data_IF_546255592149
#
_entry.id   IF_546255592149
#
_cell.length_a   1.000
_cell.length_b   1.000
_cell.length_c   1.000
_cell.angle_alpha   90.00
_cell.angle_beta   90.00
_cell.angle_gamma   90.00
#
_symmetry.space_group_name_H-M   'P 1'
#
loop_
_entity.id
_entity.type
_entity.pdbx_description
1 polymer ?
#
# COMPACT_ATOMS: atom_id res chain seq x y z
N UNK A 1 -3.94 -12.03 -4.42
CA UNK A 1 -2.74 -12.30 -5.64
C UNK A 1 -1.57 -13.42 -5.11
N UNK A 2 -1.25 -14.22 -6.16
CA UNK A 2 -0.45 -15.87 -5.68
C UNK A 2 1.02 -14.74 -5.05
N UNK A 3 1.59 -15.40 -4.42
CA UNK A 3 2.87 -14.95 -3.35
C UNK A 3 3.75 -15.20 -4.34
N UNK A 4 4.09 -16.49 -5.52
CA UNK A 4 4.70 -16.23 -6.27
C UNK A 4 4.92 -14.98 -7.40
N UNK A 5 3.87 -14.90 -7.91
CA UNK A 5 3.69 -13.67 -8.19
C UNK A 5 4.32 -12.14 -7.60
N UNK A 6 4.02 -11.88 -6.43
CA UNK A 6 4.26 -10.84 -5.28
C UNK A 6 5.92 -10.98 -5.48
N UNK A 7 6.27 -12.08 -5.17
CA UNK A 7 7.72 -12.30 -5.12
C UNK A 7 8.55 -11.71 -6.18
N UNK A 8 7.64 -12.34 -7.85
CA UNK A 8 8.67 -12.29 -9.18
C UNK A 8 8.54 -10.93 -9.42
N UNK A 9 7.33 -10.09 -8.89
CA UNK A 9 7.27 -8.60 -8.88
C UNK A 9 8.37 -7.90 -8.22
N UNK A 10 8.75 -8.19 -6.71
CA UNK A 10 9.75 -7.47 -6.01
C UNK A 10 11.03 -7.51 -6.57
N UNK A 11 11.00 -9.27 -6.95
CA UNK A 11 12.86 -9.49 -7.90
C UNK A 11 12.89 -8.66 -8.84
N UNK A 12 11.84 -8.53 -9.83
CA UNK A 12 11.90 -7.21 -10.97
C UNK A 12 12.57 -6.12 -10.53
N UNK A 13 11.58 -5.31 -9.53
CA UNK A 13 11.50 -4.11 -9.02
C UNK A 13 13.67 -3.99 -8.38
N UNK A 14 13.85 -4.69 -7.29
CA UNK A 14 15.29 -4.58 -7.41
C UNK A 14 16.46 -4.90 -8.80
N UNK A 15 15.76 -6.06 -9.54
CA UNK A 15 16.98 -6.31 -10.59
C UNK A 15 17.02 -4.93 -11.44
N UNK A 16 15.84 -3.79 -11.57
CA UNK A 16 16.06 -2.90 -12.29
C UNK A 16 16.25 -1.36 -11.35
N UNK A 17 16.36 -1.14 -10.15
CA UNK A 17 17.25 -0.71 -9.20
C UNK A 17 18.45 -1.08 -9.25
N UNK A 18 19.45 -2.13 -9.40
CA UNK A 18 20.68 -2.42 -8.92
C UNK A 18 21.10 -1.43 -10.54
N UNK A 19 20.37 -2.29 -12.11
CA UNK A 19 20.58 -1.91 -13.12
C UNK A 19 20.46 -0.40 -13.23
N UNK A 20 19.61 0.34 -12.77
CA UNK A 20 19.55 2.35 -12.99
C UNK A 20 20.56 2.62 -11.90
N UNK A 21 20.84 2.15 -10.69
CA UNK A 21 22.03 2.68 -9.73
C UNK A 21 23.24 2.04 -10.08
N UNK A 22 23.86 1.59 -10.17
CA UNK A 22 25.00 0.46 -10.38
C UNK A 22 26.07 0.85 -11.93
N UNK A 23 24.66 0.10 -12.89
CA UNK A 23 24.99 0.47 -13.94
C UNK A 23 26.42 -0.82 -14.59
N UNK A 24 27.63 -0.08 -14.52
CA UNK A 24 29.02 -1.07 -15.19
C UNK A 24 29.42 -1.01 -13.68
N UNK A 25 29.67 -0.56 -12.98
CA UNK A 25 30.13 -0.55 -11.19
C UNK A 25 30.26 0.64 -10.57
N UNK A 26 30.46 0.94 -9.04
CA UNK A 26 30.19 1.47 -8.73
C UNK A 26 31.91 2.09 -8.45
N UNK A 27 31.98 3.06 -8.97
CA UNK A 27 33.45 3.15 -9.57
C UNK A 27 34.15 3.38 -8.02
N UNK A 28 33.12 4.62 -7.00
CA UNK A 28 33.80 5.05 -5.47
C UNK A 28 34.32 3.49 -5.15
N UNK A 29 33.25 3.08 -4.61
CA UNK A 29 33.65 1.98 -3.82
C UNK A 29 34.34 0.99 -4.41
N UNK A 30 34.43 0.54 -5.84
CA UNK A 30 35.32 -0.39 -6.60
C UNK A 30 36.88 -0.12 -6.63
N UNK A 31 37.26 1.70 -6.58
CA UNK A 31 38.72 2.25 -6.74
C UNK A 31 39.07 1.99 -4.97
N UNK A 32 38.65 2.60 -3.98
CA UNK A 32 39.27 2.68 -2.98
C UNK A 32 38.60 1.60 -1.70
N UNK A 33 38.11 0.49 -1.75
CA UNK A 33 37.61 -0.76 -0.93
C UNK A 33 38.17 -2.00 -1.94
N UNK A 34 38.97 -2.35 -0.88
CA UNK A 34 39.41 -4.22 -0.95
C UNK A 34 38.48 -4.96 -1.24
N UNK A 35 38.66 -5.50 -2.69
CA UNK A 35 37.47 -6.61 -2.94
C UNK A 35 36.89 -7.60 -1.93
N UNK A 36 38.00 -8.11 -1.15
CA UNK A 36 38.37 -9.13 0.17
C UNK A 36 38.08 -8.17 1.72
N UNK A 37 37.36 -7.14 1.42
CA UNK A 37 37.34 -6.72 2.65
C UNK A 37 36.17 -7.00 3.32
N UNK A 38 35.90 -7.41 4.29
CA UNK A 38 34.86 -7.63 5.28
C UNK A 38 34.66 -6.29 6.18
N UNK A 39 32.98 -6.71 6.79
CA UNK A 39 32.66 -5.14 7.67
C UNK A 39 31.22 -5.82 7.89
N UNK A 40 30.96 -4.80 8.85
CA UNK A 40 29.70 -4.28 9.31
C UNK A 40 29.01 -3.15 9.10
N UNK A 41 27.71 -3.18 8.99
CA UNK A 41 26.94 -1.98 9.22
C UNK A 41 25.74 -2.05 9.36
N UNK A 42 25.00 -0.94 10.24
CA UNK A 42 23.85 -0.85 11.52
C UNK A 42 22.97 -0.15 10.43
N UNK A 43 21.47 -0.84 10.63
CA UNK A 43 20.37 0.20 10.28
C UNK A 43 19.90 0.74 11.09
N UNK A 44 20.26 2.06 11.37
CA UNK A 44 19.80 3.34 12.35
C UNK A 44 18.41 4.31 11.94
N UNK A 45 17.98 4.14 13.01
CA UNK A 45 16.56 5.34 12.94
C UNK A 45 16.71 6.42 13.47
N UNK A 46 16.73 6.92 12.30
CA UNK A 46 16.81 8.66 12.52
C UNK A 46 15.40 9.79 13.03
N UNK A 47 13.74 9.21 12.82
CA UNK A 47 12.85 9.74 12.92
C UNK A 47 12.02 8.81 13.40
N UNK A 48 10.80 9.45 14.27
CA UNK A 48 9.89 8.37 15.33
C UNK A 48 8.42 7.94 14.11
N UNK A 49 8.27 6.75 13.95
CA UNK A 49 7.26 5.79 13.29
C UNK A 49 7.25 4.51 13.44
N UNK A 50 6.30 3.86 12.32
CA UNK A 50 6.55 2.30 11.88
C UNK A 50 7.45 2.11 10.97
N UNK A 51 8.25 1.29 11.60
CA UNK A 51 9.18 0.31 11.08
C UNK A 51 8.28 -0.55 9.55
N UNK A 52 8.79 -0.46 8.66
CA UNK A 52 8.55 -1.53 7.68
C UNK A 52 9.56 -1.60 6.31
N UNK A 53 9.52 -2.76 5.55
CA UNK A 53 10.51 -3.15 4.82
C UNK A 53 11.33 -4.10 4.41
N UNK A 54 11.95 -4.48 6.46
CA UNK A 54 12.50 -5.63 6.74
C UNK A 54 12.87 -6.71 5.82
N UNK A 55 11.89 -7.96 5.36
CA UNK A 55 11.91 -8.61 4.61
C UNK A 55 11.97 -8.42 3.04
N UNK A 56 11.86 -7.01 2.71
CA UNK A 56 12.42 -6.65 1.35
C UNK A 56 13.74 -6.15 1.32
N UNK A 57 13.97 -5.83 2.65
CA UNK A 57 15.81 -5.16 2.64
C UNK A 57 16.77 -6.39 2.72
N UNK A 58 15.80 -7.77 3.56
CA UNK A 58 16.99 -8.97 3.21
C UNK A 58 16.89 -9.83 2.04
N UNK A 59 15.96 -9.28 1.39
CA UNK A 59 15.78 -9.78 -0.12
C UNK A 59 16.66 -8.88 -1.10
N UNK A 60 16.75 -7.80 -1.11
CA UNK A 60 17.81 -6.55 -1.58
C UNK A 60 19.30 -7.22 -1.50
N UNK A 61 19.70 -7.47 -0.02
CA UNK A 61 21.05 -7.92 0.21
C UNK A 61 21.57 -9.35 -0.45
N UNK A 62 20.19 -10.36 0.28
CA UNK A 62 20.39 -11.46 -0.73
C UNK A 62 20.33 -12.04 -2.18
N UNK A 63 19.67 -10.82 -2.84
CA UNK A 63 19.54 -10.93 -4.53
C UNK A 63 20.75 -10.26 -5.31
N UNK A 64 21.94 -9.15 -4.55
CA UNK A 64 23.04 -8.67 -4.45
C UNK A 64 24.38 -9.31 -3.75
N UNK A 65 24.18 -10.25 -2.93
CA UNK A 65 25.53 -10.83 -2.18
C UNK A 65 24.59 -12.15 -1.34
N UNK A 66 24.90 -13.21 -1.72
CA UNK A 66 24.02 -14.16 -0.99
C UNK A 66 24.52 -14.78 0.18
N UNK A 67 25.75 -14.37 0.59
CA UNK A 67 26.94 -14.75 1.35
C UNK A 67 26.56 -13.01 2.84
N UNK A 68 25.98 -12.40 2.23
CA UNK A 68 25.50 -11.54 3.40
C UNK A 68 25.09 -11.74 4.06
N UNK A 69 25.28 -11.69 5.67
CA UNK A 69 24.04 -12.01 7.00
C UNK A 69 23.83 -10.94 7.49
N UNK A 70 22.62 -11.03 7.56
CA UNK A 70 21.43 -9.80 7.90
C UNK A 70 20.82 -10.70 9.52
N UNK A 71 21.50 -9.92 10.46
CA UNK A 71 20.82 -9.97 11.84
C UNK A 71 19.39 -8.96 12.40
N UNK A 72 18.31 -9.04 12.32
CA UNK A 72 17.06 -8.28 12.71
C UNK A 72 17.04 -8.07 14.10
N UNK A 73 17.30 -6.86 14.67
CA UNK A 73 16.38 -6.62 16.14
C UNK A 73 15.30 -6.09 16.36
N UNK A 74 14.34 -5.30 14.91
CA UNK A 74 13.26 -4.90 15.24
C UNK A 74 12.51 -5.48 14.06
N UNK A 75 11.09 -6.01 14.13
CA UNK A 75 10.70 -6.16 13.19
C UNK A 75 9.35 -5.31 12.32
N UNK A 76 8.93 -5.80 11.33
CA UNK A 76 7.96 -4.69 10.55
C UNK A 76 6.78 -4.89 11.86
N UNK A 77 6.38 -3.38 11.39
CA UNK A 77 4.80 -2.80 12.34
C UNK A 77 5.21 -2.58 13.76
N UNK A 78 6.77 -2.67 13.97
CA UNK A 78 7.16 -1.97 15.25
C UNK A 78 7.18 -0.85 15.54
N UNK A 79 6.92 0.05 16.46
CA UNK A 79 7.33 1.93 16.59
C UNK A 79 8.22 1.56 17.31
N UNK A 80 9.09 2.94 16.16
CA UNK A 80 10.81 3.19 16.31
C UNK A 80 10.81 4.56 16.97
N UNK A 81 11.82 5.05 16.91
CA UNK A 81 12.40 6.08 17.98
C UNK A 81 13.82 6.08 17.33
N UNK A 82 14.01 7.71 17.21
CA UNK A 82 15.62 7.93 16.86
C UNK A 82 16.59 6.96 18.18
N UNK A 83 17.50 6.84 17.62
CA UNK A 83 18.32 5.80 17.77
C UNK A 83 18.51 4.30 17.79
N UNK A 84 17.46 3.61 17.60
CA UNK A 84 17.16 2.12 17.67
C UNK A 84 17.98 2.17 16.46
N UNK A 85 18.37 0.61 16.67
CA UNK A 85 19.28 -0.03 15.37
C UNK A 85 18.23 -1.35 15.06
N UNK A 86 17.81 -1.31 13.86
CA UNK A 86 16.52 -2.12 13.55
C UNK A 86 17.24 -3.44 13.24
N UNK A 87 18.39 -3.50 12.63
CA UNK A 87 19.13 -4.57 11.44
C UNK A 87 20.62 -3.97 11.71
N UNK A 88 21.69 -5.17 12.13
CA UNK A 88 23.05 -5.34 11.44
C UNK A 88 23.58 -6.58 9.92
N UNK A 89 24.07 -5.44 9.11
CA UNK A 89 24.40 -6.46 8.18
C UNK A 89 25.61 -6.67 7.81
N UNK A 90 26.63 -7.92 7.93
CA UNK A 90 27.52 -8.26 7.81
C UNK A 90 27.92 -8.62 6.81
N UNK A 91 29.35 -8.01 5.52
CA UNK A 91 29.57 -8.79 4.58
C UNK A 91 31.17 -8.08 3.74
N UNK A 92 30.90 -8.26 2.48
CA UNK A 92 32.04 -7.65 1.52
C UNK A 92 31.37 -6.33 1.97
N UNK A 93 32.43 -5.09 2.15
CA UNK A 93 32.39 -4.19 2.31
C UNK A 93 31.43 -3.70 1.14
N UNK A 94 32.23 -3.73 -0.33
CA UNK A 94 31.84 -3.73 -1.25
C UNK A 94 30.50 -3.85 -1.29
N UNK A 95 29.81 -5.13 -1.21
CA UNK A 95 28.17 -5.35 -1.01
C UNK A 95 27.52 -4.32 -0.53
N UNK A 96 28.00 -3.91 1.15
CA UNK A 96 27.45 -3.47 1.74
C UNK A 96 27.39 -1.77 1.41
N UNK A 97 28.09 -1.47 0.88
CA UNK A 97 27.98 -0.01 -0.04
C UNK A 97 26.91 0.52 -1.01
N UNK A 98 26.79 -1.15 -1.84
CA UNK A 98 26.31 -1.27 -3.40
C UNK A 98 25.03 -1.07 -3.17
N UNK A 99 24.34 -1.76 -1.72
CA UNK A 99 23.36 -2.03 -1.56
C UNK A 99 22.91 -1.38 -0.75
N UNK A 100 23.21 -0.28 0.47
CA UNK A 100 22.98 1.02 0.99
C UNK A 100 21.75 1.75 0.24
N UNK A 101 22.25 2.24 -0.84
CA UNK A 101 21.11 3.01 -1.08
C UNK A 101 19.66 2.25 -1.90
N UNK A 102 19.53 1.55 -2.24
CA UNK A 102 18.61 0.89 -2.80
C UNK A 102 17.88 0.42 -1.53
N UNK A 103 18.21 0.05 -0.65
CA UNK A 103 17.76 -0.81 0.38
C UNK A 103 16.73 0.18 1.00
N UNK A 104 18.15 1.63 1.89
CA UNK A 104 17.32 2.68 2.54
C UNK A 104 15.89 3.34 1.71
N UNK A 105 15.99 3.53 0.40
CA UNK A 105 14.91 3.93 -0.47
C UNK A 105 14.19 3.02 -0.33
N UNK A 106 14.00 1.77 -0.40
CA UNK A 106 12.55 1.06 -0.03
C UNK A 106 12.55 1.18 1.62
N UNK A 107 13.05 0.79 2.22
CA UNK A 107 12.74 1.06 3.48
C UNK A 107 12.21 2.54 4.53
N UNK A 108 12.83 3.56 3.86
CA UNK A 108 12.18 4.98 4.25
C UNK A 108 10.94 5.18 3.65
N UNK A 109 10.71 4.55 2.44
CA UNK A 109 9.52 5.06 1.95
C UNK A 109 8.09 3.64 2.29
N UNK A 110 8.50 2.50 2.73
CA UNK A 110 7.66 1.47 2.91
C UNK A 110 7.35 1.74 4.59
N UNK A 111 8.38 2.85 5.76
CA UNK A 111 8.00 2.81 6.92
C UNK A 111 7.39 4.23 6.63
N UNK A 112 7.65 5.05 6.06
CA UNK A 112 6.69 6.35 6.09
C UNK A 112 5.42 6.10 5.51
N UNK A 113 4.99 5.19 4.49
CA UNK A 113 3.51 4.54 4.35
C UNK A 113 3.19 4.14 5.50
N UNK A 114 3.60 3.43 6.23
CA UNK A 114 3.19 2.24 7.06
C UNK A 114 2.77 3.38 8.23
N UNK A 115 3.86 4.66 8.63
CA UNK A 115 3.75 5.52 9.64
C UNK A 115 2.31 6.50 9.35
N UNK A 116 2.14 6.90 8.18
CA UNK A 116 1.08 7.72 7.77
C UNK A 116 -0.16 6.71 7.84
N UNK A 117 -0.24 5.51 7.77
CA UNK A 117 -1.25 4.34 8.04
C UNK A 117 -1.75 4.43 9.18
N UNK A 118 -0.93 4.13 9.72
CA UNK A 118 -1.36 3.68 11.32
C UNK A 118 -1.55 5.10 11.51
N UNK A 119 -1.32 6.66 11.82
CA UNK A 119 -1.74 7.39 12.30
C UNK A 119 -3.00 7.78 11.75
N UNK A 120 -3.82 7.47 10.57
CA UNK A 120 -4.74 7.03 10.06
C UNK A 120 -6.14 6.14 10.76
N UNK A 121 -5.41 4.90 10.97
CA UNK A 121 -5.87 4.23 11.86
C UNK A 121 -6.12 4.10 12.98
N UNK A 122 -5.20 4.94 14.06
CA UNK A 122 -5.58 5.98 15.62
C UNK A 122 -6.49 6.69 15.23
N UNK A 123 -6.56 7.52 14.31
CA UNK A 123 -7.61 8.55 13.92
C UNK A 123 -9.28 8.02 13.93
N UNK A 124 -9.61 6.39 13.63
CA UNK A 124 -10.70 5.80 13.53
C UNK A 124 -10.96 5.28 14.39
N UNK A 125 -9.88 4.62 15.64
CA UNK A 125 -10.39 3.87 17.13
C UNK A 125 -11.70 4.67 17.65
N UNK A 126 -12.34 3.35 17.93
CA UNK A 126 -13.89 3.53 18.65
C UNK A 126 -15.24 3.47 17.36
N UNK A 127 -14.22 3.25 16.27
CA UNK A 127 -15.36 3.17 15.16
C UNK A 127 -14.98 1.75 14.45
N UNK A 128 -16.17 1.50 13.79
CA UNK A 128 -16.14 0.52 12.71
C UNK A 128 -15.64 0.32 11.36
N UNK A 129 -14.91 1.48 11.59
CA UNK A 129 -14.50 2.23 9.86
C UNK A 129 -13.17 1.46 9.74
N UNK A 130 -12.70 1.23 8.56
CA UNK A 130 -11.69 0.71 8.38
C UNK A 130 -11.09 1.71 6.96
N UNK A 131 -9.52 1.94 7.12
CA UNK A 131 -9.12 3.04 5.82
C UNK A 131 -8.59 1.91 5.15
N UNK A 132 -8.45 2.23 3.62
CA UNK A 132 -8.45 1.80 2.52
C UNK A 132 -7.40 2.41 1.89
N UNK A 133 -6.19 1.83 0.65
CA UNK A 133 -5.39 2.71 -0.09
C UNK A 133 -6.38 2.51 -1.02
N UNK A 134 -5.21 2.92 -2.05
CA UNK A 134 -5.84 2.80 -3.51
C UNK A 134 -4.84 2.67 -4.65
N UNK A 135 -5.43 2.57 -5.93
CA UNK A 135 -4.28 2.21 -6.91
C UNK A 135 -3.40 3.52 -7.71
N UNK A 136 -3.67 4.36 -6.70
CA UNK A 136 -2.82 5.81 -6.46
C UNK A 136 -1.29 5.50 -6.21
N UNK A 137 -0.71 4.90 -6.67
CA UNK A 137 0.91 4.19 -6.35
C UNK A 137 1.83 4.58 -7.27
N UNK A 138 3.04 5.00 -6.75
CA UNK A 138 4.58 5.10 -6.94
C UNK A 138 4.27 3.83 -8.44
N UNK A 139 4.74 3.93 -10.23
CA UNK A 139 4.63 2.64 -11.09
C UNK A 139 5.91 1.99 -9.99
N UNK A 140 5.93 0.60 -10.29
CA UNK A 140 6.44 -0.47 -10.09
C UNK A 140 6.36 -0.44 -8.53
N UNK A 141 5.93 -0.18 -7.91
CA UNK A 141 6.11 0.22 -6.36
C UNK A 141 4.81 -0.23 -5.57
N UNK A 142 3.77 -0.50 -6.29
CA UNK A 142 2.44 -0.57 -5.46
C UNK A 142 2.43 -1.94 -4.82
N UNK A 143 2.89 -3.13 -4.96
CA UNK A 143 3.30 -4.24 -4.33
C UNK A 143 3.71 -3.42 -2.87
N UNK A 144 5.12 -3.07 -2.61
CA UNK A 144 5.35 -2.37 -1.73
C UNK A 144 4.79 -1.66 -0.92
N UNK A 145 4.13 -0.41 -1.60
CA UNK A 145 3.29 0.11 -0.84
C UNK A 145 2.39 -0.49 -0.42
N UNK A 146 1.45 -1.34 -0.92
CA UNK A 146 0.14 -1.76 -0.23
C UNK A 146 0.76 -2.96 1.07
N UNK A 147 1.94 -3.43 1.06
CA UNK A 147 2.10 -4.39 2.21
C UNK A 147 2.56 -3.27 3.26
N UNK A 148 3.42 -2.05 3.15
CA UNK A 148 2.98 -1.37 4.17
C UNK A 148 2.28 -0.37 4.39
N UNK A 149 0.93 -0.13 3.45
CA UNK A 149 -0.20 -0.43 4.29
C UNK A 149 -0.96 -0.97 4.98
N UNK A 150 -0.47 -2.13 4.70
CA UNK A 150 -1.28 -3.31 5.88
C UNK A 150 -0.08 -3.42 7.09
N UNK A 151 1.34 -3.29 7.46
CA UNK A 151 1.71 -2.97 7.97
C UNK A 151 1.51 -1.49 8.91
N UNK A 152 1.36 -0.52 8.56
CA UNK A 152 0.58 0.32 9.25
C UNK A 152 -0.93 0.04 9.90
N UNK A 153 -1.68 -1.08 9.53
CA UNK A 153 -2.93 -1.17 10.00
C UNK A 153 -3.91 -1.43 9.13
N UNK A 154 -3.64 -0.78 7.89
CA UNK A 154 -4.93 -0.62 6.89
C UNK A 154 -5.14 -1.72 6.19
N UNK A 155 -6.03 -1.63 5.39
CA UNK A 155 -6.85 -2.40 4.48
C UNK A 155 -6.15 -2.23 2.83
N UNK A 156 -5.95 -3.15 2.22
CA UNK A 156 -5.74 -2.81 0.77
C UNK A 156 -7.17 -2.87 0.30
N UNK A 157 -7.51 -1.93 -0.68
CA UNK A 157 -8.58 -2.01 -2.01
C UNK A 157 -7.82 -2.88 -2.80
N UNK A 158 -8.36 -3.48 -3.84
CA UNK A 158 -8.28 -4.07 -5.23
C UNK A 158 -6.51 -3.37 -5.55
N UNK A 159 -5.90 -4.75 -5.85
CA UNK A 159 -4.34 -4.57 -6.30
C UNK A 159 -4.30 -3.85 -7.43
N UNK A 160 -5.13 -4.13 -8.48
CA UNK A 160 -5.37 -3.94 -9.81
C UNK A 160 -6.69 -4.40 -10.41
N UNK A 161 -6.37 -4.18 -11.96
CA UNK A 161 -7.53 -4.76 -12.59
C UNK A 161 -8.23 -5.99 -12.80
N UNK A 162 -7.65 -6.79 -12.07
CA UNK A 162 -7.53 -8.46 -11.89
C UNK A 162 -8.37 -9.14 -11.04
N UNK A 163 -8.12 -8.12 -9.89
CA UNK A 163 -8.85 -8.76 -8.57
C UNK A 163 -10.17 -8.34 -8.17
N UNK A 164 -10.87 -7.76 -8.44
CA UNK A 164 -11.89 -6.97 -8.61
C UNK A 164 -12.58 -6.40 -9.41
N UNK A 165 -13.55 -6.02 -9.73
CA UNK A 165 -14.42 -5.24 -10.73
C UNK A 165 -14.77 -3.72 -9.82
N UNK A 166 -14.57 -2.80 -10.12
CA UNK A 166 -14.64 -1.99 -10.02
C UNK A 166 -15.54 -0.81 -10.86
N UNK A 167 -16.92 -0.37 -11.04
CA UNK A 167 -17.90 0.31 -12.47
C UNK A 167 -17.70 1.45 -11.39
N UNK A 168 -16.75 2.53 -12.40
CA UNK A 168 -16.66 3.80 -11.88
C UNK A 168 -18.31 4.71 -12.78
N UNK A 169 -18.26 5.87 -12.82
CA UNK A 169 -18.89 6.64 -13.57
C UNK A 169 -19.03 6.84 -15.17
N UNK A 170 -17.53 6.22 -15.54
CA UNK A 170 -17.60 6.11 -17.17
C UNK A 170 -18.20 4.78 -17.29
N UNK A 171 -17.67 3.63 -16.91
CA UNK A 171 -17.92 2.38 -16.99
C UNK A 171 -19.52 2.83 -16.59
N UNK A 172 -20.43 3.06 -16.06
CA UNK A 172 -21.83 3.06 -15.94
C UNK A 172 -22.50 3.72 -17.23
N UNK A 173 -22.02 5.07 -17.89
CA UNK A 173 -22.44 6.08 -18.52
C UNK A 173 -22.45 5.05 -20.19
N UNK A 174 -20.78 4.81 -20.15
CA UNK A 174 -20.67 4.05 -21.37
C UNK A 174 -21.06 2.93 -21.48
N UNK A 175 -21.74 1.92 -20.17
CA UNK A 175 -22.50 0.85 -20.88
C UNK A 175 -24.05 0.99 -21.34
N UNK A 176 -24.70 2.52 -20.37
CA UNK A 176 -26.04 2.79 -20.79
C UNK A 176 -26.35 2.74 -19.44
N UNK A 177 -26.21 2.54 -18.74
CA UNK A 177 -26.79 2.55 -17.30
C UNK A 177 -26.52 1.84 -15.92
N UNK A 178 -26.79 1.98 -14.88
CA UNK A 178 -26.10 0.90 -13.77
C UNK A 178 -26.81 0.17 -14.18
N UNK A 179 -28.27 -0.27 -14.40
CA UNK A 179 -28.63 -2.14 -14.51
C UNK A 179 -28.01 -2.63 -15.52
N UNK A 180 -27.69 -2.17 -16.68
CA UNK A 180 -26.88 -2.81 -17.53
C UNK A 180 -24.84 -3.12 -16.91
N UNK A 181 -24.91 -1.98 -17.00
CA UNK A 181 -22.81 -2.27 -16.10
C UNK A 181 -23.37 -3.34 -14.97
N UNK A 182 -24.11 -3.65 -14.00
CA UNK A 182 -24.38 -4.69 -12.93
C UNK A 182 -24.72 -5.82 -13.88
N UNK A 183 -25.16 -5.67 -14.44
CA UNK A 183 -25.76 -6.91 -15.42
C UNK A 183 -24.94 -7.64 -16.36
N UNK A 184 -24.16 -6.79 -17.15
CA UNK A 184 -23.01 -7.47 -17.65
C UNK A 184 -21.54 -7.79 -17.02
N UNK A 185 -21.21 -7.04 -15.98
CA UNK A 185 -20.09 -7.36 -15.16
C UNK A 185 -20.35 -8.73 -14.07
N UNK A 186 -21.56 -9.17 -13.77
CA UNK A 186 -22.19 -10.85 -13.19
C UNK A 186 -21.93 -11.55 -14.61
N UNK A 187 -22.59 -11.52 -15.58
CA UNK A 187 -22.79 -12.05 -16.40
C UNK A 187 -21.04 -12.52 -17.38
N UNK A 188 -20.40 -10.98 -17.36
CA UNK A 188 -19.23 -11.55 -17.46
C UNK A 188 -18.02 -12.23 -16.37
N UNK A 189 -18.65 -12.03 -15.38
CA UNK A 189 -18.05 -13.09 -14.24
C UNK A 189 -18.47 -15.11 -14.09
N UNK A 190 -19.74 -14.95 -14.55
CA UNK A 190 -20.15 -16.02 -15.07
C UNK A 190 -19.73 -16.84 -16.34
N UNK A 191 -19.39 -16.12 -16.96
CA UNK A 191 -19.16 -16.39 -18.66
C UNK A 191 -17.82 -16.86 -18.34
N UNK A 192 -16.67 -16.40 -17.18
CA UNK A 192 -15.44 -16.31 -17.34
C UNK A 192 -14.87 -17.22 -16.29
N UNK A 193 -15.71 -17.94 -15.34
CA UNK A 193 -15.81 -18.93 -14.43
C UNK A 193 -14.72 -18.01 -13.00
N UNK A 194 -14.94 -16.79 -12.77
CA UNK A 194 -14.37 -16.20 -11.99
C UNK A 194 -15.18 -15.68 -11.04
N UNK A 195 -14.90 -15.62 -9.88
CA UNK A 195 -15.01 -15.29 -8.26
C UNK A 195 -14.99 -13.80 -7.83
N UNK A 196 -14.87 -12.35 -8.86
CA UNK A 196 -14.93 -11.16 -8.07
C UNK A 196 -16.05 -10.73 -7.70
N UNK A 197 -15.25 -10.01 -6.78
CA UNK A 197 -16.28 -9.00 -5.88
C UNK A 197 -16.49 -8.27 -6.83
N UNK A 198 -17.98 -7.54 -6.81
CA UNK A 198 -18.23 -6.09 -7.70
C UNK A 198 -18.12 -5.42 -6.73
N UNK A 199 -17.49 -3.79 -7.12
CA UNK A 199 -17.81 -2.38 -6.05
C UNK A 199 -18.54 -1.41 -7.82
N UNK A 200 -19.33 -0.70 -7.07
CA UNK A 200 -20.27 0.33 -7.96
C UNK A 200 -19.98 1.60 -7.35
N UNK A 201 -18.79 2.33 -7.88
CA UNK A 201 -19.54 4.36 -7.60
C UNK A 201 -20.50 4.55 -7.86
N UNK A 202 -21.15 5.59 -6.94
CA UNK A 202 -22.48 6.12 -7.21
C UNK A 202 -22.38 7.96 -6.58
N UNK A 203 -23.07 8.64 -7.80
CA UNK A 203 -22.70 10.08 -7.63
C UNK A 203 -23.87 10.85 -6.81
N UNK A 204 -25.14 10.38 -6.65
CA UNK A 204 -26.17 10.87 -6.03
C UNK A 204 -26.98 9.68 -4.98
N UNK A 205 -28.11 10.44 -4.32
CA UNK A 205 -28.96 9.46 -3.84
C UNK A 205 -29.89 8.18 -5.12
N UNK A 206 -30.27 8.85 -6.52
CA UNK A 206 -31.00 7.76 -7.10
C UNK A 206 -30.41 6.88 -7.74
N UNK A 207 -29.31 7.27 -8.20
CA UNK A 207 -27.54 6.16 -7.86
C UNK A 207 -27.87 5.31 -7.14
N UNK A 208 -27.79 5.57 -5.39
CA UNK A 208 -28.13 4.49 -4.68
C UNK A 208 -29.22 3.74 -4.86
N UNK A 209 -30.30 4.28 -4.87
CA UNK A 209 -31.27 3.67 -5.00
C UNK A 209 -31.91 2.15 -5.86
N UNK A 210 -31.33 2.83 -7.40
CA UNK A 210 -30.97 2.19 -8.31
C UNK A 210 -30.49 0.80 -7.97
N UNK A 211 -29.17 0.84 -7.41
CA UNK A 211 -28.11 0.28 -6.94
C UNK A 211 -28.80 -0.77 -6.10
N UNK A 212 -29.05 -0.25 -5.06
CA UNK A 212 -30.02 -1.12 -3.84
C UNK A 212 -31.43 -1.64 -4.21
N UNK A 213 -31.98 -1.55 -5.40
CA UNK A 213 -33.10 -2.05 -6.10
C UNK A 213 -32.83 -3.08 -6.77
N UNK A 214 -31.70 -3.10 -7.58
CA UNK A 214 -31.33 -3.86 -8.54
C UNK A 214 -30.44 -4.90 -7.72
N UNK A 215 -29.46 -4.92 -6.84
CA UNK A 215 -28.63 -5.41 -6.41
C UNK A 215 -27.61 -6.12 -6.95
N UNK A 216 -26.71 -6.86 -6.45
CA UNK A 216 -25.58 -8.25 -7.18
C UNK A 216 -24.60 -7.35 -6.98
N UNK A 217 -24.01 -6.17 -5.78
CA UNK A 217 -22.64 -6.17 -6.20
C UNK A 217 -22.47 -5.75 -4.42
N UNK A 218 -21.07 -6.31 -4.15
CA UNK A 218 -20.64 -6.95 -2.91
C UNK A 218 -19.90 -5.02 -1.76
N UNK A 219 -19.95 -4.24 -2.60
CA UNK A 219 -19.87 -3.24 -2.64
C UNK A 219 -20.41 -1.78 -3.33
N UNK A 220 -20.62 -0.60 -2.27
CA UNK A 220 -21.35 0.25 -2.87
C UNK A 220 -19.90 1.53 -2.47
N UNK A 221 -20.05 2.67 -3.40
CA UNK A 221 -18.56 3.36 -3.46
C UNK A 221 -19.40 4.94 -3.42
N UNK A 222 -19.63 5.60 -1.77
CA UNK A 222 -20.07 7.15 -2.38
C UNK A 222 -19.12 8.13 -2.28
N UNK A 223 -19.12 8.39 -3.59
CA UNK A 223 -18.06 9.32 -4.40
C UNK A 223 -18.78 10.60 -4.23
N UNK A 224 -17.75 11.48 -3.42
CA UNK A 224 -18.11 12.72 -3.28
C UNK A 224 -19.47 13.55 -1.82
N UNK A 225 -19.39 12.44 -1.56
CA UNK A 225 -21.00 12.64 -0.52
C UNK A 225 -20.33 13.55 0.61
N UNK A 226 -21.15 14.47 1.07
CA UNK A 226 -20.70 14.64 2.43
C UNK A 226 -20.83 13.89 3.83
N UNK A 227 -20.36 14.23 4.54
CA UNK A 227 -21.01 13.54 5.80
C UNK A 227 -22.10 13.75 6.33
N UNK A 228 -23.04 14.83 5.91
CA UNK A 228 -24.74 14.59 6.01
C UNK A 228 -25.47 13.66 5.44
N UNK A 229 -24.47 13.76 3.98
CA UNK A 229 -25.64 12.65 2.99
C UNK A 229 -24.95 11.38 3.04
N UNK A 230 -23.79 11.02 3.62
CA UNK A 230 -23.08 9.94 4.14
C UNK A 230 -24.05 9.12 5.11
N UNK A 231 -24.20 10.06 6.04
CA UNK A 231 -25.13 9.17 6.82
C UNK A 231 -26.53 9.05 6.66
N UNK A 232 -27.26 9.44 5.58
CA UNK A 232 -28.46 9.32 4.75
C UNK A 232 -28.18 8.04 4.02
N UNK A 233 -26.98 8.05 3.41
CA UNK A 233 -26.72 6.85 2.33
C UNK A 233 -26.96 6.02 3.57
N UNK A 234 -25.74 5.74 4.52
CA UNK A 234 -25.74 4.58 5.65
C UNK A 234 -26.94 3.97 6.01
N UNK A 235 -28.09 4.58 6.59
CA UNK A 235 -29.37 4.60 6.91
C UNK A 235 -30.32 3.90 6.06
N UNK A 236 -30.09 4.81 4.55
CA UNK A 236 -30.84 4.35 3.23
C UNK A 236 -30.24 2.80 2.77
N UNK A 237 -29.25 1.82 3.06
CA UNK A 237 -28.39 0.87 3.25
C UNK A 237 -28.87 0.25 3.59
N UNK A 238 -29.22 0.63 5.54
CA UNK A 238 -29.31 -0.27 6.67
C UNK A 238 -28.25 -1.78 6.50
N UNK A 239 -27.43 -1.56 6.27
CA UNK A 239 -26.53 -2.77 6.74
C UNK A 239 -26.70 -4.37 5.80
N UNK A 240 -27.12 -3.51 4.41
CA UNK A 240 -27.37 -5.08 2.78
C UNK A 240 -26.26 -5.19 2.46
N UNK A 241 -25.52 -4.08 2.19
CA UNK A 241 -24.11 -4.20 1.48
C UNK A 241 -23.10 -3.20 2.05
N UNK A 242 -21.85 -3.45 2.07
CA UNK A 242 -20.71 -2.91 2.36
C UNK A 242 -20.72 -1.18 1.72
N UNK A 243 -20.28 -0.54 2.58
CA UNK A 243 -20.16 0.98 1.98
C UNK A 243 -18.95 1.46 1.98
N UNK A 244 -18.09 2.32 1.43
CA UNK A 244 -16.93 2.56 1.33
C UNK A 244 -17.44 4.49 0.99
N UNK A 245 -16.68 5.19 1.76
CA UNK A 245 -16.76 6.91 1.46
C UNK A 245 -15.27 7.17 0.62
N UNK A 246 -15.47 7.77 -0.68
CA UNK A 246 -14.28 7.94 -1.20
C UNK A 246 -14.82 8.99 -2.26
N UNK A 247 -13.62 10.10 -2.08
CA UNK A 247 -13.10 11.81 -2.94
C UNK A 247 -13.03 12.66 -1.75
N UNK A 248 -12.04 13.35 -1.59
CA UNK A 248 -11.45 14.48 -1.31
C UNK A 248 -11.30 14.47 0.17
N UNK A 249 -10.94 12.85 1.18
CA UNK A 249 -11.28 12.95 2.14
C UNK A 249 -9.73 12.90 2.91
N UNK A 250 -9.68 13.76 3.70
CA UNK A 250 -8.10 14.07 4.48
C UNK A 250 -8.21 12.97 5.65
N UNK A 251 -7.06 13.99 6.32
CA UNK A 251 -7.14 13.14 8.00
C UNK A 251 -7.26 14.26 8.78
N UNK A 252 -7.90 15.15 8.50
CA UNK A 252 -8.84 16.06 9.26
C UNK A 252 -10.48 15.78 9.15
N UNK A 253 -11.05 15.76 8.21
CA UNK A 253 -12.29 14.87 8.34
C UNK A 253 -12.46 13.42 7.91
N UNK A 254 -11.77 12.91 8.06
CA UNK A 254 -11.44 11.48 8.05
C UNK A 254 -12.56 10.72 9.15
N UNK A 255 -12.51 11.31 10.30
CA UNK A 255 -13.46 10.98 11.47
C UNK A 255 -14.97 11.67 11.07
N UNK A 256 -15.25 12.12 11.22
CA UNK A 256 -16.41 13.09 11.02
C UNK A 256 -17.57 11.50 9.69
N UNK A 257 -16.75 11.55 8.36
CA UNK A 257 -17.23 10.18 7.57
C UNK A 257 -17.28 9.21 8.15
N UNK A 258 -16.41 8.61 9.28
CA UNK A 258 -16.09 7.29 9.56
C UNK A 258 -17.59 7.31 11.36
N UNK A 259 -18.01 8.43 11.57
CA UNK A 259 -18.72 8.55 12.66
C UNK A 259 -20.10 8.46 12.10
N UNK A 260 -20.13 8.23 10.62
CA UNK A 260 -21.31 8.30 10.18
C UNK A 260 -21.88 6.77 9.52
N UNK A 261 -21.03 5.72 10.05
CA UNK A 261 -20.83 4.78 10.43
C UNK A 261 -20.87 3.50 8.73
N UNK A 262 -19.80 3.91 7.75
CA UNK A 262 -19.42 3.40 6.76
C UNK A 262 -18.41 2.64 6.97
N UNK A 263 -18.43 1.13 6.03
CA UNK A 263 -17.43 0.33 6.73
C UNK A 263 -15.69 0.65 6.18
N UNK A 264 -15.73 1.25 4.87
CA UNK A 264 -14.19 2.06 4.28
C UNK A 264 -14.49 3.40 4.09
N UNK A 265 -12.83 3.74 4.22
CA UNK A 265 -12.76 5.34 3.67
C UNK A 265 -11.67 4.97 3.04
N UNK A 266 -11.23 5.24 1.84
CA UNK A 266 -10.36 5.52 0.70
C UNK A 266 -9.59 6.30 0.67
N UNK A 267 -8.06 6.29 0.81
CA UNK A 267 -7.42 7.17 1.25
C UNK A 267 -6.12 7.53 0.15
N UNK A 268 -6.12 8.28 -1.05
CA UNK A 268 -4.70 8.35 -1.69
C UNK A 268 -3.88 8.53 -0.97
N UNK A 269 -3.73 9.61 -0.02
CA UNK A 269 -2.61 10.17 0.58
C UNK A 269 -2.05 9.30 1.26
N UNK A 270 -2.39 7.82 1.43
CA UNK A 270 -1.46 6.71 2.22
C UNK A 270 -0.49 6.72 1.52
N UNK A 271 -0.65 6.99 -0.15
CA UNK A 271 0.63 6.33 -1.11
C UNK A 271 1.08 7.29 -1.97
N UNK A 272 0.42 8.46 -2.09
CA UNK A 272 1.06 9.52 -3.29
C UNK A 272 1.42 10.33 -2.44
N UNK A 273 1.04 11.35 -1.46
CA UNK A 273 1.70 11.91 -1.02
C UNK A 273 2.42 11.57 0.75
N UNK A 274 3.05 10.88 0.57
CA UNK A 274 4.00 10.28 1.67
C UNK A 274 5.49 10.82 1.77
N UNK A 275 6.08 11.41 3.17
CA UNK A 275 7.43 11.87 3.45
C UNK A 275 7.79 10.15 3.48
N UNK A 276 8.89 10.21 3.27
CA UNK A 276 9.68 8.90 3.93
C UNK A 276 10.08 8.96 5.22
N UNK A 277 10.55 7.89 6.42
CA UNK A 277 11.18 7.92 7.64
C UNK A 277 12.37 7.70 6.93
N UNK A 278 13.02 8.75 8.41
CA UNK A 278 14.68 8.88 7.69
C UNK A 278 15.36 8.30 8.75
N UNK A 279 16.16 6.88 7.79
CA UNK A 279 17.08 6.23 8.53
C UNK A 279 18.57 6.47 7.59
N UNK A 280 19.24 5.95 8.56
CA UNK A 280 20.95 5.80 7.80
C UNK A 280 21.18 4.32 8.21
N UNK A 281 22.30 4.16 7.41
CA UNK A 281 23.11 2.79 7.35
C UNK A 281 24.40 3.51 7.72
N UNK A 282 24.87 2.86 8.55
CA UNK A 282 26.12 3.25 9.26
C UNK A 282 27.39 2.20 9.41
N UNK A 283 28.46 1.94 9.19
CA UNK A 283 29.34 1.29 9.57
C UNK A 283 29.33 0.53 10.85
N UNK A 284 29.85 -0.28 11.63
CA UNK A 284 29.94 -0.38 13.14
C UNK A 284 30.98 -1.41 13.05
#
# INVERSE_FOLDING_TARGET
MDEKVVKDLIDRLIDLSFAEDIGDGDHTTLSCIPADAMGKSKLLIKEEGILAGIEVAKEVFHRFDPEMKVEVFIEDGTHVKPGDVAMVVEGKIQSLLQTERLMLNIMQRMSGIATMTHRYVERLQGTRTRVLDTRKTTPGMRILEKMAVKIGGGVNHRIGLFDMILLKDNHVDFAGGIDKAITRAREYCKAKGKDLKIEIEVRNFDELQQVLDLGGVDRIMLDNFTPADTRKAVEMVNGRVELESSGGITFDTLRDYAECGVDFISVGALTHSVKGLDMSFKAC
#
